data_IF_508360416466
#
_entry.id   IF_508360416466
#
_cell.length_a   1.000
_cell.length_b   1.000
_cell.length_c   1.000
_cell.angle_alpha   90.00
_cell.angle_beta   90.00
_cell.angle_gamma   90.00
#
_symmetry.space_group_name_H-M   'P 1'
#
loop_
_entity.id
_entity.type
_entity.pdbx_description
1 polymer ?
#
# COMPACT_ATOMS: atom_id res chain seq x y z
N UNK A 1 12.52 -7.50 12.03
CA UNK A 1 12.91 -6.99 10.48
C UNK A 1 12.04 -6.82 9.40
N UNK A 2 12.34 -6.01 8.53
CA UNK A 2 11.64 -5.02 7.61
C UNK A 2 12.72 -5.62 6.04
N UNK A 3 11.88 -6.51 5.15
CA UNK A 3 12.58 -6.61 3.96
C UNK A 3 11.59 -6.32 2.76
N UNK A 4 12.43 -4.95 2.20
CA UNK A 4 11.37 -4.45 0.83
C UNK A 4 11.74 -5.71 -0.24
N UNK A 5 11.04 -5.90 -0.60
CA UNK A 5 11.32 -6.27 -2.35
C UNK A 5 10.82 -5.89 -3.18
N UNK A 6 11.06 -5.63 -4.29
CA UNK A 6 10.67 -5.48 -5.97
C UNK A 6 9.13 -5.78 -6.10
N UNK A 7 8.44 -5.23 -6.97
CA UNK A 7 7.26 -6.19 -7.56
C UNK A 7 7.56 -7.27 -7.95
N UNK A 8 8.16 -7.37 -8.93
CA UNK A 8 8.61 -8.64 -9.39
C UNK A 8 8.81 -9.39 -8.30
N UNK A 9 9.53 -9.50 -7.16
CA UNK A 9 10.02 -10.52 -6.26
C UNK A 9 8.65 -10.37 -5.71
N UNK A 10 7.14 -9.90 -5.47
CA UNK A 10 6.51 -10.30 -4.94
C UNK A 10 5.69 -11.32 -5.04
N UNK A 11 4.88 -12.36 -4.24
CA UNK A 11 4.50 -13.30 -4.46
C UNK A 11 3.38 -13.71 -3.44
N UNK A 12 2.14 -13.81 -4.40
CA UNK A 12 0.99 -13.82 -3.75
C UNK A 12 0.30 -15.07 -2.70
N UNK A 13 1.40 -16.16 -3.19
CA UNK A 13 1.27 -17.53 -2.64
C UNK A 13 2.16 -17.60 -1.39
N UNK A 14 2.68 -16.40 -0.79
CA UNK A 14 3.35 -16.05 0.61
C UNK A 14 2.41 -15.25 1.54
N UNK A 15 1.21 -15.01 1.28
CA UNK A 15 0.73 -14.24 2.01
C UNK A 15 -0.17 -15.43 3.04
N UNK A 16 -0.17 -14.75 4.07
CA UNK A 16 -1.01 -15.22 5.16
C UNK A 16 -1.97 -14.04 5.75
N UNK A 17 -3.19 -14.31 6.03
CA UNK A 17 -4.62 -13.87 6.70
C UNK A 17 -4.37 -14.28 8.06
N UNK A 18 -4.66 -13.00 9.30
CA UNK A 18 -4.44 -13.47 10.50
C UNK A 18 -6.15 -13.57 10.72
N UNK A 19 -6.25 -13.99 12.16
CA UNK A 19 -7.62 -13.76 12.46
C UNK A 19 -8.52 -12.16 12.38
N UNK A 20 -9.47 -11.78 11.95
CA UNK A 20 -10.36 -10.43 12.28
C UNK A 20 -10.12 -10.20 14.13
N UNK A 21 -9.30 -9.07 13.82
CA UNK A 21 -10.04 -8.33 15.26
C UNK A 21 -10.61 -7.20 15.38
N UNK A 22 -11.40 -6.92 16.42
CA UNK A 22 -12.06 -5.63 16.56
C UNK A 22 -11.44 -4.46 16.35
N UNK A 23 -11.71 -3.62 15.10
CA UNK A 23 -10.87 -2.39 15.12
C UNK A 23 -11.39 -1.69 16.24
N UNK A 24 -10.37 -0.85 17.17
CA UNK A 24 -11.05 0.39 17.73
C UNK A 24 -11.06 1.45 17.64
N UNK A 25 -11.40 1.89 16.70
CA UNK A 25 -11.17 3.12 15.53
C UNK A 25 -12.79 3.30 14.68
N UNK A 26 -13.03 2.37 14.21
CA UNK A 26 -14.57 2.16 14.07
C UNK A 26 -15.33 1.35 14.54
N UNK A 27 -16.70 1.81 15.37
CA UNK A 27 -17.64 1.04 15.19
C UNK A 27 -17.84 -0.49 14.36
N UNK A 28 -18.11 -1.72 15.07
CA UNK A 28 -18.49 -2.58 13.84
C UNK A 28 -17.18 -3.06 12.87
N UNK A 29 -16.30 -2.29 12.70
CA UNK A 29 -14.64 -2.57 11.98
C UNK A 29 -14.21 -3.74 12.66
N UNK A 30 -13.64 -4.79 11.50
CA UNK A 30 -12.56 -5.30 12.16
C UNK A 30 -11.03 -5.06 11.27
N UNK A 31 -9.96 -5.58 11.49
CA UNK A 31 -8.45 -5.32 11.03
C UNK A 31 -8.19 -6.94 11.06
N UNK A 32 -7.66 -6.91 9.77
CA UNK A 32 -7.28 -8.64 9.37
C UNK A 32 -5.48 -8.33 9.15
N UNK A 33 -4.69 -8.78 10.02
CA UNK A 33 -3.32 -8.32 9.92
C UNK A 33 -2.64 -9.54 8.82
N UNK A 34 -2.00 -9.03 7.97
CA UNK A 34 -1.10 -9.83 6.63
C UNK A 34 0.27 -9.94 7.21
N UNK A 35 0.33 -11.29 6.54
CA UNK A 35 1.96 -11.83 7.19
C UNK A 35 2.56 -12.18 5.85
N UNK A 36 3.61 -11.85 5.31
CA UNK A 36 4.10 -12.51 4.25
C UNK A 36 4.97 -13.34 5.11
N UNK A 37 5.00 -14.52 4.45
CA UNK A 37 5.54 -15.83 4.99
C UNK A 37 6.55 -16.69 3.84
N UNK A 38 7.97 -16.14 3.80
CA UNK A 38 9.14 -16.90 3.02
C UNK A 38 9.59 -18.13 3.48
N UNK A 39 10.68 -18.77 3.06
CA UNK A 39 11.34 -19.94 3.09
C UNK A 39 11.65 -19.99 4.81
N UNK A 40 12.45 -18.66 5.22
CA UNK A 40 13.52 -18.42 6.02
C UNK A 40 12.94 -17.72 7.12
N UNK A 41 11.50 -16.80 6.82
CA UNK A 41 10.87 -15.95 8.20
C UNK A 41 9.97 -15.67 7.73
N UNK A 42 9.31 -14.95 8.56
CA UNK A 42 7.74 -14.11 8.47
C UNK A 42 7.68 -12.71 9.02
N UNK A 43 7.42 -12.18 7.72
CA UNK A 43 7.88 -10.68 7.95
C UNK A 43 5.98 -10.08 8.31
N UNK A 44 5.48 -8.77 9.20
CA UNK A 44 4.62 -8.07 9.83
C UNK A 44 4.10 -7.32 8.58
N UNK A 45 3.90 -8.02 7.47
CA UNK A 45 3.08 -6.86 6.43
C UNK A 45 3.86 -6.88 5.15
N UNK A 46 3.68 -6.35 4.00
CA UNK A 46 4.12 -6.41 2.90
C UNK A 46 4.86 -4.85 2.22
N UNK A 47 5.77 -5.33 2.17
CA UNK A 47 6.93 -3.75 2.15
C UNK A 47 7.58 -3.97 0.40
N UNK A 48 7.14 -3.20 -0.16
CA UNK A 48 7.29 -2.79 -1.89
C UNK A 48 8.02 -1.75 -1.96
N UNK A 49 8.97 -1.71 -3.08
CA UNK A 49 9.88 -0.63 -3.19
C UNK A 49 9.02 -0.20 -5.11
N UNK A 50 9.20 1.04 -5.10
CA UNK A 50 8.20 1.69 -6.22
C UNK A 50 9.05 2.45 -6.63
N UNK A 51 9.43 2.49 -7.60
CA UNK A 51 10.36 3.56 -8.45
C UNK A 51 9.95 4.55 -9.54
N UNK A 52 9.62 5.70 -9.32
CA UNK A 52 8.82 6.47 -9.73
C UNK A 52 10.03 7.38 -10.98
N UNK A 53 9.37 7.38 -12.10
CA UNK A 53 9.83 8.39 -12.99
C UNK A 53 9.26 9.62 -12.45
N UNK A 54 10.24 10.63 -12.45
CA UNK A 54 10.23 12.02 -12.01
C UNK A 54 8.84 12.41 -11.30
N UNK A 55 9.28 12.79 -10.08
CA UNK A 55 8.92 12.95 -8.71
C UNK A 55 8.71 14.59 -8.50
N UNK A 56 8.00 15.59 -8.37
CA UNK A 56 7.83 16.75 -7.96
C UNK A 56 7.09 16.89 -6.59
N UNK A 57 7.88 17.71 -5.55
CA UNK A 57 7.71 17.54 -4.37
C UNK A 57 6.98 18.70 -4.45
N UNK A 58 6.00 19.04 -3.24
CA UNK A 58 5.63 20.49 -2.81
C UNK A 58 5.25 20.30 -1.45
N UNK A 59 6.08 21.27 -1.24
CA UNK A 59 5.23 20.93 0.60
C UNK A 59 4.05 22.39 0.36
N UNK A 60 3.19 21.73 1.91
CA UNK A 60 2.05 22.34 1.89
C UNK A 60 1.30 22.06 3.28
N UNK A 61 1.57 23.07 4.12
CA UNK A 61 1.73 23.27 5.11
C UNK A 61 2.76 22.22 5.95
N UNK A 62 1.71 21.27 6.92
CA UNK A 62 2.83 20.01 7.54
C UNK A 62 2.72 18.46 6.59
N UNK A 63 2.81 19.14 5.16
CA UNK A 63 1.87 18.15 4.41
C UNK A 63 3.13 18.15 3.25
N UNK A 64 3.80 17.13 2.71
CA UNK A 64 4.17 17.02 1.58
C UNK A 64 3.10 16.19 0.45
N UNK A 65 2.97 17.14 -0.82
CA UNK A 65 2.38 16.34 -1.78
C UNK A 65 3.78 16.21 -3.29
N UNK A 66 3.52 14.77 -3.26
CA UNK A 66 4.33 14.03 -4.65
C UNK A 66 3.78 14.07 -5.49
N UNK A 67 4.14 14.62 -6.76
CA UNK A 67 3.49 14.74 -8.28
C UNK A 67 4.29 13.87 -9.00
N UNK A 68 3.47 13.40 -10.10
CA UNK A 68 3.92 12.15 -10.98
C UNK A 68 3.25 12.38 -11.81
N UNK A 69 3.40 12.14 -12.88
CA UNK A 69 2.86 11.61 -14.45
C UNK A 69 2.65 10.55 -14.41
N UNK A 70 0.83 10.32 -14.57
CA UNK A 70 0.55 8.97 -14.90
C UNK A 70 0.79 8.48 -16.12
N UNK A 71 0.90 8.92 -16.95
CA UNK A 71 1.11 8.10 -18.26
C UNK A 71 2.64 7.58 -18.11
N UNK A 72 3.64 8.69 -17.49
CA UNK A 72 4.87 7.89 -17.38
C UNK A 72 5.14 7.09 -16.41
N UNK A 73 4.67 6.66 -15.67
CA UNK A 73 4.33 5.64 -14.71
C UNK A 73 3.08 4.38 -14.96
N UNK A 74 2.99 4.55 -16.03
CA UNK A 74 1.71 3.57 -16.88
C UNK A 74 1.96 2.13 -15.82
N UNK A 75 3.20 1.37 -15.98
CA UNK A 75 3.35 0.04 -15.92
C UNK A 75 3.60 -0.22 -14.15
N UNK A 76 3.68 0.93 -13.56
CA UNK A 76 4.25 0.91 -11.95
C UNK A 76 2.57 0.51 -11.53
N UNK A 77 1.91 2.03 -11.73
CA UNK A 77 0.46 1.84 -11.42
C UNK A 77 -0.38 0.66 -11.87
N UNK A 78 0.00 -0.18 -13.01
CA UNK A 78 -0.92 -0.93 -13.00
C UNK A 78 -0.61 -2.55 -12.48
N UNK A 79 0.51 -2.28 -12.00
CA UNK A 79 1.40 -3.46 -11.34
C UNK A 79 1.28 -3.27 -9.92
N UNK A 80 0.51 -2.19 -9.70
CA UNK A 80 0.28 -2.04 -7.95
C UNK A 80 -1.18 -2.40 -8.31
N UNK A 81 -1.91 -1.90 -8.89
CA UNK A 81 -3.54 -2.17 -9.15
C UNK A 81 -3.84 -3.93 -8.99
N UNK A 82 -2.91 -4.58 -9.89
CA UNK A 82 -2.59 -5.79 -10.05
C UNK A 82 -2.25 -6.57 -8.71
N UNK A 83 -2.06 -5.77 -8.02
CA UNK A 83 -1.47 -6.31 -6.16
C UNK A 83 -2.69 -6.31 -5.36
N UNK A 84 -3.08 -5.21 -5.57
CA UNK A 84 -4.08 -4.39 -5.10
C UNK A 84 -5.39 -5.71 -4.97
N UNK A 85 -5.79 -5.85 -6.66
CA UNK A 85 -6.85 -6.86 -6.57
C UNK A 85 -6.26 -8.14 -6.72
N UNK A 86 -5.23 -8.90 -6.52
CA UNK A 86 -4.99 -9.92 -6.26
C UNK A 86 -5.07 -10.72 -4.58
N UNK A 87 -4.91 -9.19 -3.56
CA UNK A 87 -4.68 -9.35 -2.39
C UNK A 87 -6.12 -9.73 -1.93
N UNK A 88 -6.93 -8.21 -2.27
CA UNK A 88 -8.48 -8.30 -1.95
C UNK A 88 -9.18 -9.66 -2.58
N UNK A 89 -8.83 -9.95 -3.86
CA UNK A 89 -9.92 -11.71 -4.71
C UNK A 89 -9.18 -12.56 -3.77
N UNK A 90 -8.08 -12.78 -3.08
CA UNK A 90 -7.91 -13.66 -2.26
C UNK A 90 -8.33 -13.40 -0.84
N UNK A 91 -8.68 -12.74 -0.41
CA UNK A 91 -9.78 -12.88 0.74
C UNK A 91 -10.98 -12.40 0.47
N UNK A 92 -11.51 -12.65 -0.60
CA UNK A 92 -12.73 -12.44 -1.06
C UNK A 92 -14.05 -12.55 0.31
N UNK A 93 -14.61 -11.24 0.42
CA UNK A 93 -15.52 -11.41 1.36
C UNK A 93 -17.25 -11.71 0.36
N UNK A 94 -17.90 -12.41 1.19
CA UNK A 94 -19.18 -12.71 0.47
C UNK A 94 -19.88 -11.65 0.85
N UNK A 95 -20.82 -10.65 -0.27
CA UNK A 95 -21.87 -9.63 0.63
C UNK A 95 -21.24 -8.53 0.48
N UNK A 96 -19.65 -8.15 0.52
CA UNK A 96 -18.94 -6.94 0.78
C UNK A 96 -18.38 -6.13 -0.61
N UNK A 97 -18.53 -5.00 -0.49
CA UNK A 97 -17.76 -4.26 -1.67
C UNK A 97 -16.67 -4.00 -1.52
N UNK A 98 -15.51 -4.13 -2.15
CA UNK A 98 -13.66 -4.18 -2.12
C UNK A 98 -13.51 -2.74 -2.57
N UNK A 99 -12.86 -1.87 -1.86
CA UNK A 99 -12.58 -0.59 -1.91
C UNK A 99 -11.27 -0.65 -2.18
N UNK A 100 -10.91 -0.28 -3.81
CA UNK A 100 -9.24 -0.09 -4.16
C UNK A 100 -8.93 1.35 -3.86
N UNK A 101 -8.73 1.74 -2.85
CA UNK A 101 -7.94 2.98 -2.34
C UNK A 101 -6.88 3.35 -3.12
N UNK A 102 -5.74 2.33 -3.12
CA UNK A 102 -4.32 2.28 -3.49
C UNK A 102 -4.52 2.73 -5.04
N UNK A 103 -5.10 1.93 -5.59
CA UNK A 103 -4.75 2.38 -6.92
C UNK A 103 -5.87 3.75 -7.21
N UNK A 104 -7.01 4.13 -6.68
CA UNK A 104 -7.75 5.18 -6.57
C UNK A 104 -6.54 6.37 -6.54
N UNK A 105 -5.81 6.23 -5.21
CA UNK A 105 -4.78 7.39 -4.97
C UNK A 105 -3.81 7.75 -6.03
N UNK A 106 -3.24 6.55 -6.50
CA UNK A 106 -2.15 6.68 -7.88
C UNK A 106 -2.84 7.54 -9.05
N UNK A 107 -4.24 6.92 -9.25
CA UNK A 107 -4.67 7.61 -10.40
C UNK A 107 -5.05 9.07 -10.34
N UNK A 108 -4.91 9.35 -9.34
CA UNK A 108 -5.14 10.92 -8.99
C UNK A 108 -3.61 11.66 -9.19
N UNK A 109 -2.43 11.19 -9.56
CA UNK A 109 -1.27 10.96 -10.28
C UNK A 109 -0.32 12.32 -8.44
N UNK A 110 -0.44 11.87 -7.50
CA UNK A 110 0.69 12.35 -6.22
C UNK A 110 -0.09 11.31 -4.91
N UNK A 111 1.07 11.05 -4.00
CA UNK A 111 1.55 10.59 -2.82
C UNK A 111 1.24 11.56 -1.58
N UNK A 112 0.51 12.03 -1.05
CA UNK A 112 0.65 12.94 0.19
C UNK A 112 1.42 12.34 1.22
N UNK A 113 2.40 12.38 2.00
CA UNK A 113 3.03 12.48 2.61
C UNK A 113 2.98 13.77 4.01
N UNK A 114 2.29 12.73 5.10
CA UNK A 114 2.19 13.36 6.42
C UNK A 114 4.25 13.07 7.47
N UNK A 115 4.80 14.13 7.18
CA UNK A 115 6.01 14.52 7.97
C UNK A 115 6.71 15.62 8.40
N UNK A 116 7.47 15.88 9.42
CA UNK A 116 7.65 17.00 9.68
C UNK A 116 8.91 17.81 8.82
N UNK A 117 9.87 16.83 8.14
CA UNK A 117 11.02 17.00 7.25
C UNK A 117 10.60 16.05 6.35
N UNK A 118 11.19 16.40 5.13
CA UNK A 118 11.12 15.44 4.22
C UNK A 118 12.78 15.63 3.35
N UNK A 119 13.90 15.40 3.95
CA UNK A 119 14.81 15.22 3.10
C UNK A 119 14.86 15.25 1.24
N UNK A 120 15.62 16.23 0.93
CA UNK A 120 15.53 16.22 -0.71
C UNK A 120 16.46 15.67 -1.16
N UNK A 121 15.96 14.41 -1.45
CA UNK A 121 17.00 13.47 -2.24
C UNK A 121 16.41 13.58 -3.89
N UNK A 122 17.45 12.59 -4.52
CA UNK A 122 17.67 13.07 -6.35
C UNK A 122 17.06 11.45 -6.50
N UNK A 123 16.39 10.48 -5.66
CA UNK A 123 15.62 9.49 -6.06
C UNK A 123 14.23 9.77 -5.96
N UNK A 124 13.33 9.57 -6.46
CA UNK A 124 12.10 9.09 -6.83
C UNK A 124 11.56 7.82 -6.06
N UNK A 125 11.50 7.12 -5.56
CA UNK A 125 11.48 6.02 -4.57
C UNK A 125 11.02 5.98 -3.31
N UNK A 126 9.81 5.00 -3.14
CA UNK A 126 8.93 5.33 -2.27
C UNK A 126 8.77 3.38 -1.51
N UNK A 127 8.23 3.49 -0.70
CA UNK A 127 7.83 1.87 -0.34
C UNK A 127 6.57 2.05 0.19
N UNK A 128 6.17 0.99 -0.16
CA UNK A 128 4.57 0.84 -0.35
C UNK A 128 4.27 0.15 1.12
N UNK A 129 3.92 0.34 2.29
CA UNK A 129 3.87 -0.65 3.17
C UNK A 129 1.86 -1.40 3.50
N UNK A 130 1.80 -2.37 3.22
CA UNK A 130 0.50 -3.10 3.12
C UNK A 130 0.20 -3.77 4.49
N UNK A 131 -0.46 -3.18 5.70
CA UNK A 131 -0.24 -4.20 6.93
C UNK A 131 -1.12 -5.27 6.82
N UNK A 132 -2.60 -5.06 6.58
CA UNK A 132 -3.83 -5.43 6.43
C UNK A 132 -4.82 -5.06 5.45
N UNK A 133 -5.88 -6.11 5.93
CA UNK A 133 -7.37 -5.45 5.30
C UNK A 133 -8.09 -4.79 6.33
N UNK A 134 -8.89 -3.70 6.17
CA UNK A 134 -9.95 -3.32 6.76
C UNK A 134 -11.11 -3.86 6.32
N UNK A 135 -12.22 -4.26 7.25
CA UNK A 135 -13.68 -4.86 7.23
C UNK A 135 -14.94 -3.35 7.88
N UNK A 136 -15.92 -3.08 7.12
CA UNK A 136 -16.74 -2.48 7.34
C UNK A 136 -18.26 -3.39 7.37
N UNK A 137 -19.05 -2.71 7.62
CA UNK A 137 -20.37 -4.08 7.26
C UNK A 137 -20.75 -4.23 5.69
N UNK A 138 -20.12 -2.62 5.12
CA UNK A 138 -20.20 -2.88 3.31
C UNK A 138 -19.33 -3.05 2.63
N UNK A 139 -17.95 -2.89 3.19
CA UNK A 139 -16.94 -2.56 2.33
C UNK A 139 -15.53 -3.22 2.86
N UNK A 140 -14.72 -3.44 2.53
CA UNK A 140 -13.09 -4.00 2.67
C UNK A 140 -12.18 -3.67 1.81
N UNK A 141 -10.90 -3.54 2.37
CA UNK A 141 -9.70 -2.79 1.48
C UNK A 141 -8.64 -2.82 2.26
N UNK A 142 -7.30 -2.91 1.82
CA UNK A 142 -6.31 -2.73 2.16
C UNK A 142 -5.92 -1.31 3.09
N UNK A 143 -5.20 -1.90 3.94
CA UNK A 143 -4.65 -0.63 5.41
C UNK A 143 -2.91 -1.00 4.58
N UNK A 144 -2.80 0.52 4.26
CA UNK A 144 -1.90 0.65 3.68
C UNK A 144 -0.93 1.98 4.13
N UNK A 145 0.28 2.25 3.52
CA UNK A 145 0.21 3.65 3.45
C UNK A 145 1.95 3.67 2.99
N UNK A 146 2.20 5.08 2.58
CA UNK A 146 3.56 5.01 1.62
C UNK A 146 4.66 5.97 2.37
N UNK A 147 5.61 5.42 2.01
CA UNK A 147 7.01 6.24 2.86
C UNK A 147 8.23 6.25 2.22
N UNK A 148 8.57 7.80 1.90
CA UNK A 148 9.76 8.14 1.38
C UNK A 148 10.97 7.68 1.18
N UNK A 149 11.53 6.99 0.61
CA UNK A 149 13.00 6.86 0.79
C UNK A 149 13.66 7.62 0.45
N UNK A 150 14.74 7.54 1.78
CA UNK A 150 15.97 9.30 1.43
C UNK A 150 17.03 8.49 1.14
#
# INVERSE_FOLDING_TARGET
>A
MIVVKSIEQYDINSIYFCDPIKNKIVDDGKFIKILYSASNFILNGIYLLLNFNEINIERYYNKYKCNFNINNNEKLIESIKNIENNLLSKYELTGKIPNYKIYEQLKNGNIKLFCDNLKKTNNNSFILKISGLWETDIYYGLTYKFIKVN
#
